data_IF_247085196744
#
_entry.id   IF_247085196744
#
_cell.length_a   1.000
_cell.length_b   1.000
_cell.length_c   1.000
_cell.angle_alpha   90.00
_cell.angle_beta   90.00
_cell.angle_gamma   90.00
#
_symmetry.space_group_name_H-M   'P 1'
#
loop_
_entity.id
_entity.type
_entity.pdbx_description
1 polymer ?
#
# COMPACT_ATOMS: atom_id res chain seq x y z
N UNK A 1 17.82 31.78 -21.50
CA UNK A 1 18.34 31.19 -21.00
C UNK A 1 17.74 30.04 -20.05
N UNK A 2 17.45 29.20 -20.40
CA UNK A 2 16.69 28.12 -19.23
C UNK A 2 17.77 27.34 -18.40
N UNK A 3 18.02 28.49 -16.86
CA UNK A 3 18.31 27.84 -15.85
C UNK A 3 18.21 26.26 -15.53
N UNK A 4 18.29 25.22 -16.07
CA UNK A 4 18.48 23.41 -15.99
C UNK A 4 18.61 23.60 -14.34
N UNK A 5 17.84 23.94 -13.24
CA UNK A 5 17.85 23.98 -12.16
C UNK A 5 17.95 22.26 -12.09
N UNK A 6 19.14 21.75 -11.08
CA UNK A 6 19.29 20.12 -10.52
C UNK A 6 18.45 20.14 -9.60
N UNK A 7 17.16 18.90 -9.97
CA UNK A 7 16.29 18.24 -8.92
C UNK A 7 17.47 17.83 -7.84
N UNK A 8 16.57 18.30 -6.70
CA UNK A 8 17.25 17.91 -5.22
C UNK A 8 17.30 16.51 -5.00
N UNK A 9 18.48 15.52 -4.85
CA UNK A 9 18.75 14.20 -3.93
C UNK A 9 17.40 13.87 -2.89
N UNK A 10 17.27 14.36 -2.58
CA UNK A 10 15.90 14.52 -1.43
C UNK A 10 14.94 14.34 -1.90
N UNK A 11 14.36 15.34 -2.72
CA UNK A 11 13.41 15.69 -3.91
C UNK A 11 12.79 13.98 -4.38
N UNK A 12 14.30 13.79 -5.28
CA UNK A 12 14.05 12.26 -5.93
C UNK A 12 13.65 10.95 -5.06
N UNK A 13 14.25 11.36 -3.85
CA UNK A 13 13.79 10.19 -3.09
C UNK A 13 12.60 9.82 -1.93
N UNK A 14 12.56 11.40 -2.10
CA UNK A 14 10.74 11.42 -1.08
C UNK A 14 9.90 11.05 -2.51
N UNK A 15 9.82 11.41 -3.57
CA UNK A 15 8.72 11.15 -4.73
C UNK A 15 8.81 9.35 -4.92
N UNK A 16 10.22 8.64 -4.81
CA UNK A 16 10.36 7.14 -5.08
C UNK A 16 9.91 6.29 -4.01
N UNK A 17 9.70 7.12 -2.69
CA UNK A 17 9.03 6.16 -1.58
C UNK A 17 7.41 6.99 -1.66
N UNK A 18 7.26 7.72 -2.24
CA UNK A 18 5.55 8.15 -2.40
C UNK A 18 4.81 7.03 -3.40
N UNK A 19 5.85 7.26 -4.63
CA UNK A 19 5.25 6.15 -5.44
C UNK A 19 5.15 5.07 -4.99
N UNK A 20 5.67 4.46 -3.83
CA UNK A 20 5.47 2.65 -2.91
C UNK A 20 4.38 3.15 -2.18
N UNK A 21 3.58 4.20 -1.97
CA UNK A 21 3.13 4.29 -0.93
C UNK A 21 1.59 3.56 -1.34
N UNK A 22 1.03 3.19 -0.59
CA UNK A 22 -0.63 2.84 -0.41
C UNK A 22 -1.37 3.79 0.31
N UNK A 23 -1.27 4.68 1.45
CA UNK A 23 -1.77 5.43 2.17
C UNK A 23 -0.76 6.64 2.52
N UNK A 24 -1.56 7.87 2.37
CA UNK A 24 -0.57 8.90 3.32
C UNK A 24 -1.23 9.52 4.33
N UNK A 25 -0.72 10.33 5.15
CA UNK A 25 -1.50 10.80 6.71
C UNK A 25 -0.59 12.06 6.45
N UNK A 26 -1.19 13.46 6.84
CA UNK A 26 -0.54 14.77 6.81
C UNK A 26 -0.92 15.36 8.41
N UNK A 27 -0.75 15.64 9.21
CA UNK A 27 -0.60 16.60 10.19
C UNK A 27 -1.40 15.72 11.43
N UNK A 28 -1.07 14.50 10.99
CA UNK A 28 -2.11 13.40 12.00
C UNK A 28 -3.88 13.72 11.23
N UNK A 29 -3.99 14.26 10.63
CA UNK A 29 -5.14 14.16 9.79
C UNK A 29 -5.90 12.87 9.31
N UNK A 30 -6.91 12.11 8.82
CA UNK A 30 -7.72 11.35 7.94
C UNK A 30 -6.22 10.65 6.87
N UNK A 31 -6.50 9.39 7.14
CA UNK A 31 -5.80 8.40 6.11
C UNK A 31 -6.25 8.58 4.76
N UNK A 32 -5.11 9.64 3.79
CA UNK A 32 -5.32 9.83 2.39
C UNK A 32 -4.93 8.66 1.86
N UNK A 33 -5.61 8.26 0.56
CA UNK A 33 -5.47 7.10 -0.21
C UNK A 33 -5.45 7.71 -1.69
N UNK A 34 -5.45 9.31 -2.20
CA UNK A 34 -5.21 9.75 -3.00
C UNK A 34 -4.26 10.76 -3.40
N UNK A 35 -3.22 11.36 -3.99
CA UNK A 35 -2.77 12.34 -4.04
C UNK A 35 -1.96 12.91 -5.63
N UNK A 36 -2.32 14.05 -6.02
CA UNK A 36 -1.05 14.43 -7.24
C UNK A 36 -0.03 14.70 -6.76
N UNK A 37 1.04 13.94 -8.54
CA UNK A 37 2.09 14.53 -8.35
C UNK A 37 2.35 15.39 -9.28
N UNK A 38 3.36 16.18 -9.87
CA UNK A 38 3.61 16.97 -10.94
C UNK A 38 5.24 17.00 -11.49
N UNK A 39 5.48 17.14 -12.41
CA UNK A 39 7.00 16.39 -12.73
C UNK A 39 7.96 17.41 -12.51
N UNK A 40 8.85 17.02 -11.20
CA UNK A 40 10.00 17.59 -11.32
C UNK A 40 11.17 18.66 -12.24
N UNK A 41 10.82 20.09 -11.91
CA UNK A 41 11.40 20.94 -12.80
C UNK A 41 12.49 21.46 -12.41
N UNK A 42 12.99 21.07 -10.93
CA UNK A 42 14.26 21.92 -10.27
C UNK A 42 14.00 23.04 -9.76
N UNK A 43 12.91 23.77 -9.81
CA UNK A 43 12.10 25.10 -9.81
C UNK A 43 12.02 25.05 -8.25
N UNK A 44 12.25 25.92 -7.39
CA UNK A 44 12.13 25.73 -5.66
C UNK A 44 10.60 26.33 -5.55
N UNK A 45 9.82 26.44 -6.37
CA UNK A 45 8.79 27.34 -6.11
C UNK A 45 7.65 26.05 -6.94
N UNK A 46 8.30 25.49 -7.80
CA UNK A 46 7.03 23.98 -8.43
C UNK A 46 6.79 23.46 -7.37
N UNK A 47 5.21 23.47 -7.35
CA UNK A 47 4.39 22.89 -6.93
C UNK A 47 4.43 21.19 -7.26
N UNK A 48 4.82 20.45 -6.08
CA UNK A 48 5.33 19.09 -6.87
C UNK A 48 4.29 17.60 -6.08
N UNK A 49 3.61 18.03 -4.88
CA UNK A 49 2.75 17.14 -4.88
C UNK A 49 1.39 17.96 -3.79
N UNK A 50 0.17 17.45 -4.37
CA UNK A 50 -1.05 17.65 -3.51
C UNK A 50 -1.40 16.72 -2.78
N UNK A 51 -1.73 16.37 -1.68
CA UNK A 51 -2.66 15.91 -0.76
C UNK A 51 -3.83 16.39 -0.67
N UNK A 52 -5.05 15.67 -1.14
CA UNK A 52 -6.41 16.18 -0.87
C UNK A 52 -7.30 15.38 0.00
N UNK A 53 -8.46 15.70 0.98
CA UNK A 53 -9.50 14.88 2.18
C UNK A 53 -10.28 15.37 2.06
N UNK A 54 -11.11 14.72 2.09
CA UNK A 54 -12.83 14.96 2.74
C UNK A 54 -12.86 14.90 4.42
N UNK A 55 -13.39 15.99 5.26
CA UNK A 55 -13.50 16.03 6.25
C UNK A 55 -14.74 16.68 6.70
N UNK A 56 -15.65 16.44 7.48
CA UNK A 56 -17.00 17.44 7.89
C UNK A 56 -17.68 17.74 6.79
N UNK A 57 -17.23 17.13 5.03
CA UNK A 57 -18.11 17.52 4.29
C UNK A 57 -17.17 18.74 3.65
N UNK A 58 -16.35 19.48 4.29
CA UNK A 58 -15.62 20.09 3.03
C UNK A 58 -13.98 19.63 2.98
N UNK A 59 -13.68 20.31 1.47
CA UNK A 59 -12.69 19.20 0.79
C UNK A 59 -11.20 20.19 1.46
N UNK A 60 -10.42 19.96 1.96
CA UNK A 60 -8.76 20.08 2.19
C UNK A 60 -7.74 20.00 1.41
N UNK A 61 -6.65 20.40 1.26
CA UNK A 61 -5.59 20.33 0.37
C UNK A 61 -4.58 20.94 0.99
N UNK A 62 -3.25 19.93 1.13
CA UNK A 62 -1.79 20.66 1.68
C UNK A 62 -0.98 20.53 0.38
N UNK A 63 -0.45 21.39 -0.20
CA UNK A 63 0.48 21.61 -1.48
C UNK A 63 1.66 21.41 -1.08
N UNK A 64 3.13 20.63 -1.48
CA UNK A 64 4.35 20.59 -1.13
C UNK A 64 5.16 20.95 -1.93
N UNK A 65 6.05 21.93 -2.01
CA UNK A 65 7.14 22.26 -3.31
C UNK A 65 8.37 21.31 -3.09
N UNK A 66 8.92 21.58 -4.43
CA UNK A 66 10.36 20.88 -4.70
C UNK A 66 11.12 22.35 -3.05
N UNK A 67 11.24 22.87 -3.17
CA UNK A 67 12.07 23.69 -1.71
C UNK A 67 11.42 23.09 -0.20
N UNK A 68 10.45 22.96 -0.29
CA UNK A 68 9.82 22.02 1.03
C UNK A 68 10.05 21.23 0.97
N UNK A 69 10.41 20.41 0.23
CA UNK A 69 10.42 19.13 0.16
C UNK A 69 11.85 18.83 0.22
N UNK A 70 12.79 19.89 -0.74
CA UNK A 70 14.39 19.68 -0.64
C UNK A 70 15.04 19.89 0.92
N UNK A 71 14.63 20.54 1.64
CA UNK A 71 14.39 21.40 2.69
C UNK A 71 13.77 20.44 4.32
N UNK A 72 13.28 19.63 3.92
CA UNK A 72 12.64 18.52 4.72
C UNK A 72 13.62 17.61 5.43
N UNK A 73 13.45 17.07 5.98
CA UNK A 73 13.97 15.83 6.78
C UNK A 73 12.87 14.72 7.37
N UNK A 74 13.98 13.40 7.48
CA UNK A 74 13.10 12.61 8.44
C UNK A 74 13.03 12.39 9.72
N UNK A 75 12.54 12.49 10.50
CA UNK A 75 12.14 12.13 11.71
C UNK A 75 11.40 11.00 12.34
N UNK A 76 12.46 9.59 12.57
CA UNK A 76 11.48 8.47 12.45
C UNK A 76 10.75 7.68 11.04
N UNK A 77 9.75 7.50 11.68
CA UNK A 77 8.90 6.98 10.36
C UNK A 77 8.18 8.37 9.36
N UNK A 78 8.15 9.70 9.88
CA UNK A 78 7.90 10.94 9.44
C UNK A 78 8.48 11.64 8.69
N UNK A 79 8.02 12.21 7.88
CA UNK A 79 8.81 13.34 6.89
C UNK A 79 8.41 15.02 7.36
N UNK A 80 9.51 15.97 7.81
CA UNK A 80 8.63 17.13 8.21
C UNK A 80 9.70 17.73 7.55
N UNK A 81 8.36 18.62 6.67
CA UNK A 81 9.29 19.84 5.67
C UNK A 81 8.07 20.89 5.86
N UNK A 82 8.15 21.86 4.79
CA UNK A 82 7.39 22.78 4.78
C UNK A 82 6.34 22.77 3.55
N UNK A 83 4.75 23.15 4.03
CA UNK A 83 4.11 23.19 2.72
C UNK A 83 4.72 24.94 1.61
N UNK A 84 3.34 24.68 0.81
CA UNK A 84 3.47 26.08 -0.07
C UNK A 84 3.20 27.43 0.50
N UNK A 85 2.66 27.72 1.96
CA UNK A 85 2.33 28.70 2.58
C UNK A 85 3.53 28.69 3.97
N UNK A 86 4.60 28.03 3.93
CA UNK A 86 5.69 28.00 5.08
C UNK A 86 5.57 27.21 5.59
N UNK A 87 4.58 26.97 6.50
CA UNK A 87 4.08 26.06 7.40
C UNK A 87 4.67 24.61 7.86
N UNK A 88 5.03 24.52 8.80
CA UNK A 88 5.47 23.07 9.46
C UNK A 88 4.07 21.83 9.13
N UNK A 89 4.64 20.56 8.43
CA UNK A 89 3.84 20.07 8.13
C UNK A 89 4.87 18.84 8.59
N UNK A 90 3.79 17.39 8.80
CA UNK A 90 4.55 15.70 8.92
C UNK A 90 3.70 14.87 8.27
N UNK A 91 4.42 14.18 7.03
CA UNK A 91 3.71 12.86 6.04
C UNK A 91 4.42 12.22 6.33
N UNK A 92 3.34 10.93 6.71
CA UNK A 92 3.50 9.45 7.08
C UNK A 92 3.06 9.15 5.45
N UNK A 93 4.17 8.12 4.97
CA UNK A 93 4.29 7.15 3.64
C UNK A 93 4.13 5.64 4.26
N UNK A 94 2.65 5.55 3.95
CA UNK A 94 2.17 4.19 4.85
C UNK A 94 2.27 2.74 3.63
N UNK A 95 2.91 1.74 3.34
CA UNK A 95 2.39 0.31 2.51
C UNK A 95 1.32 -0.22 3.40
N UNK A 96 0.22 -0.78 3.09
CA UNK A 96 -0.58 -1.42 3.53
C UNK A 96 -0.53 -2.58 3.36
N UNK A 97 -0.55 -3.64 3.92
CA UNK A 97 -0.58 -5.14 3.92
C UNK A 97 -1.28 -5.77 4.47
N UNK A 98 -2.09 -6.43 3.06
CA UNK A 98 -3.42 -7.59 3.50
C UNK A 98 -3.57 -8.08 5.07
N UNK A 99 -4.40 -8.18 5.87
CA UNK A 99 -4.60 -9.13 7.00
C UNK A 99 -4.99 -10.72 6.24
N UNK A 100 -4.66 -11.60 6.20
CA UNK A 100 -4.46 -13.06 6.12
C UNK A 100 -5.34 -13.61 7.34
N UNK A 101 -6.11 -14.45 7.06
CA UNK A 101 -6.60 -15.26 7.98
C UNK A 101 -5.65 -16.34 8.50
N UNK A 102 -5.55 -16.33 10.52
CA UNK A 102 -5.16 -17.55 10.24
C UNK A 102 -5.74 -18.51 10.96
N UNK A 103 -7.00 -18.58 10.82
CA UNK A 103 -7.74 -19.78 11.14
C UNK A 103 -8.62 -20.09 9.60
N UNK A 104 -8.95 -21.00 9.71
CA UNK A 104 -9.61 -22.28 8.73
C UNK A 104 -11.48 -22.26 8.60
N UNK A 105 -11.29 -21.60 7.46
CA UNK A 105 -12.71 -21.22 7.28
C UNK A 105 -13.66 -22.38 7.57
N UNK A 106 -13.61 -23.75 7.82
CA UNK A 106 -14.11 -24.59 8.07
C UNK A 106 -14.04 -25.53 9.23
N UNK A 107 -13.08 -25.77 9.87
CA UNK A 107 -13.12 -26.08 11.33
C UNK A 107 -12.51 -25.16 12.04
N UNK A 108 -12.03 -24.37 11.58
CA UNK A 108 -11.64 -23.01 13.31
C UNK A 108 -9.82 -23.77 13.32
N UNK A 109 -9.34 -24.66 12.55
CA UNK A 109 -7.97 -25.06 12.93
C UNK A 109 -6.71 -23.98 12.62
N UNK A 110 -5.92 -23.96 13.02
CA UNK A 110 -5.01 -22.81 12.09
C UNK A 110 -4.77 -23.34 10.88
N UNK A 111 -4.11 -22.04 10.15
CA UNK A 111 -3.38 -22.36 8.80
C UNK A 111 -2.05 -22.39 8.63
N UNK A 112 -1.41 -23.44 8.17
CA UNK A 112 -0.09 -23.41 7.49
C UNK A 112 -0.07 -22.81 6.39
N UNK A 113 0.47 -21.57 5.88
CA UNK A 113 0.31 -20.78 4.91
C UNK A 113 -1.33 -20.65 4.80
N UNK A 114 -1.43 -20.77 3.48
CA UNK A 114 -3.10 -21.01 3.03
C UNK A 114 -4.08 -22.19 2.97
N UNK A 115 -3.32 -22.49 3.36
CA UNK A 115 -3.95 -24.41 4.35
C UNK A 115 -4.39 -24.82 5.95
N UNK A 116 -5.08 -25.80 5.91
CA UNK A 116 -5.26 -26.11 7.14
C UNK A 116 -4.78 -27.34 7.67
N UNK A 117 -3.74 -26.75 8.52
CA UNK A 117 -3.29 -27.68 9.87
C UNK A 117 -3.65 -28.91 10.48
N UNK A 118 -4.78 -29.33 9.94
CA UNK A 118 -5.99 -30.22 10.37
C UNK A 118 -5.91 -31.24 8.93
N UNK A 119 -5.00 -32.18 8.72
CA UNK A 119 -4.81 -32.70 7.74
C UNK A 119 -6.24 -33.67 7.49
N UNK A 120 -7.54 -34.03 8.29
CA UNK A 120 -8.74 -34.41 8.52
C UNK A 120 -9.68 -33.27 7.31
N UNK A 121 -9.55 -32.08 7.62
CA UNK A 121 -9.91 -30.78 6.92
C UNK A 121 -9.67 -30.92 5.26
N UNK A 122 -10.87 -30.91 4.24
CA UNK A 122 -10.71 -30.44 2.78
C UNK A 122 -9.63 -29.75 2.33
N UNK A 123 -9.56 -28.55 3.11
CA UNK A 123 -8.77 -27.51 3.00
C UNK A 123 -6.94 -27.59 3.38
N UNK A 124 -6.74 -28.74 4.29
CA UNK A 124 -5.21 -29.94 4.42
C UNK A 124 -4.41 -29.55 2.72
N UNK A 125 -5.66 -29.81 1.70
CA UNK A 125 -5.04 -30.09 0.68
C UNK A 125 -5.22 -29.22 -0.46
N UNK A 126 -6.51 -28.11 0.09
CA UNK A 126 -7.14 -26.98 -1.24
C UNK A 126 -6.33 -25.43 0.13
N UNK A 127 -6.38 -24.84 -0.77
CA UNK A 127 -6.09 -23.22 -0.29
C UNK A 127 -7.85 -22.70 0.40
N UNK A 128 -7.69 -21.68 1.48
CA UNK A 128 -8.61 -21.29 1.98
C UNK A 128 -9.28 -20.07 0.67
N UNK A 129 -8.83 -19.86 -0.27
CA UNK A 129 -9.56 -18.90 -1.28
C UNK A 129 -10.58 -20.16 -2.44
N UNK A 130 -10.31 -21.51 -2.13
CA UNK A 130 -11.09 -22.13 -2.84
C UNK A 130 -12.62 -22.06 -2.28
N UNK A 131 -13.70 -22.10 -2.93
CA UNK A 131 -15.01 -22.37 -2.44
C UNK A 131 -15.53 -23.77 -2.07
N UNK A 132 -16.20 -24.33 -0.72
CA UNK A 132 -16.01 -25.51 -0.69
C UNK A 132 -17.38 -26.31 -1.38
N UNK A 133 -18.44 -25.54 -1.84
CA UNK A 133 -19.32 -26.07 -2.89
C UNK A 133 -18.46 -26.56 -3.63
N UNK A 134 -17.68 -25.71 -4.37
CA UNK A 134 -17.05 -26.42 -5.83
C UNK A 134 -16.06 -27.90 -5.71
N UNK A 135 -15.77 -28.08 -4.48
CA UNK A 135 -14.74 -29.02 -4.62
C UNK A 135 -15.83 -30.08 -4.35
N UNK A 136 -17.00 -30.25 -4.31
CA UNK A 136 -18.35 -31.22 -4.33
C UNK A 136 -18.60 -31.06 -5.49
N UNK A 137 -18.62 -30.06 -6.73
CA UNK A 137 -19.07 -30.19 -7.34
C UNK A 137 -18.53 -30.41 -9.05
N UNK A 138 -17.09 -29.69 -8.87
CA UNK A 138 -16.24 -30.06 -10.04
C UNK A 138 -14.71 -30.94 -10.21
N UNK A 139 -14.42 -31.60 -10.79
CA UNK A 139 -12.91 -32.43 -10.56
C UNK A 139 -12.08 -31.22 -10.22
N UNK A 140 -10.95 -32.14 -9.58
CA UNK A 140 -9.92 -31.47 -9.59
C UNK A 140 -8.87 -30.20 -10.47
N UNK A 141 -9.03 -30.66 -11.67
CA UNK A 141 -8.40 -29.87 -12.91
C UNK A 141 -9.39 -28.96 -13.29
N UNK A 142 -10.84 -28.84 -13.28
CA UNK A 142 -11.35 -27.71 -13.61
C UNK A 142 -11.34 -26.80 -12.20
N UNK A 143 -11.06 -27.13 -10.63
CA UNK A 143 -10.90 -26.24 -9.68
C UNK A 143 -9.61 -25.67 -9.63
N UNK A 144 -8.72 -26.33 -10.37
CA UNK A 144 -7.22 -25.55 -10.33
C UNK A 144 -7.73 -24.05 -11.65
N UNK A 145 -8.07 -24.82 -12.80
CA UNK A 145 -7.93 -23.91 -13.45
C UNK A 145 -8.82 -22.82 -13.31
N UNK A 146 -9.72 -22.82 -12.78
CA UNK A 146 -11.49 -21.68 -11.85
C UNK A 146 -10.33 -20.98 -11.29
N UNK A 147 -9.76 -21.17 -10.27
CA UNK A 147 -9.17 -20.33 -8.95
C UNK A 147 -7.78 -20.20 -9.41
N UNK A 148 -6.96 -20.90 -10.33
CA UNK A 148 -5.65 -20.59 -10.40
C UNK A 148 -4.45 -21.18 -9.41
N UNK A 149 -4.90 -22.42 -8.72
CA UNK A 149 -4.47 -22.94 -7.88
C UNK A 149 -3.99 -24.14 -8.13
N UNK A 150 -3.31 -24.78 -7.20
CA UNK A 150 -2.98 -26.42 -7.25
C UNK A 150 -3.11 -26.79 -5.99
N UNK A 151 -4.29 -28.25 -6.24
CA UNK A 151 -3.56 -28.70 -4.97
C UNK A 151 -2.68 -29.43 -4.40
N UNK A 152 -2.87 -29.24 -3.08
CA UNK A 152 -1.73 -30.14 -2.60
C UNK A 152 -1.36 -31.02 -2.53
N UNK A 153 -0.80 -32.07 -3.53
CA UNK A 153 -0.50 -33.51 -2.89
C UNK A 153 0.49 -33.65 -2.03
N UNK A 154 0.17 -34.64 -0.65
CA UNK A 154 0.99 -34.93 0.45
C UNK A 154 2.16 -35.89 -0.57
N UNK A 155 3.43 -34.94 -0.12
CA UNK A 155 4.83 -35.62 -0.41
C UNK A 155 5.13 -36.89 0.16
N UNK A 156 4.84 -37.79 -0.88
CA UNK A 156 5.01 -39.70 -0.82
C UNK A 156 6.35 -39.73 -0.22
N UNK A 157 6.30 -39.37 1.38
CA UNK A 157 7.69 -40.40 2.05
C UNK A 157 7.47 -41.72 2.04
#
# INVERSE_FOLDING_TARGET
MTNIHTISSSVTAFLDLLSQADAVMADSSPLLISWDVTEPTGSPSNELVRFSWEDGGLDYALVLTEEGIAAGRWQGDKYLCLDCEGDEVEISLNKLTPLKPTMCKQCGSHLDGDYCSDETCVFSDWPQSVEREDLSVFATDEIEEKYGVQKRTATAL
#
